data_IF_823213598930
#
_entry.id   IF_823213598930
#
_cell.length_a   1.000
_cell.length_b   1.000
_cell.length_c   1.000
_cell.angle_alpha   90.00
_cell.angle_beta   90.00
_cell.angle_gamma   90.00
#
_symmetry.space_group_name_H-M   'P 1'
#
loop_
_entity.id
_entity.type
_entity.pdbx_description
1 polymer ?
#
# COMPACT_ATOMS: atom_id res chain seq x y z
N UNK A 1 -0.99 -22.60 -6.52
CA UNK A 1 0.47 -22.45 -5.61
C UNK A 1 0.97 -23.92 -5.04
N UNK A 2 0.22 -25.03 -5.42
CA UNK A 2 0.75 -25.85 -4.92
C UNK A 2 0.95 -26.55 -3.22
N UNK A 3 0.09 -25.42 -2.84
CA UNK A 3 0.09 -25.67 -1.15
C UNK A 3 -1.24 -25.77 -0.47
N UNK A 4 -1.67 -26.17 0.41
CA UNK A 4 -3.43 -26.69 1.45
C UNK A 4 -3.40 -25.23 2.00
N UNK A 5 -2.48 -24.33 2.27
CA UNK A 5 -3.08 -22.90 2.91
C UNK A 5 -1.95 -21.96 2.64
N UNK A 6 -2.39 -20.56 2.83
CA UNK A 6 -1.80 -19.35 2.52
C UNK A 6 -1.43 -19.29 4.68
N UNK A 7 -0.28 -18.36 4.62
CA UNK A 7 -0.18 -17.90 5.37
C UNK A 7 -0.99 -16.63 5.99
N UNK A 8 -0.98 -15.88 5.41
CA UNK A 8 -2.10 -14.61 5.38
C UNK A 8 -2.50 -14.21 4.00
N UNK A 9 -3.94 -14.46 4.41
CA UNK A 9 -5.15 -14.46 3.11
C UNK A 9 -6.06 -12.68 3.13
N UNK A 10 -5.34 -11.82 2.35
CA UNK A 10 -5.98 -10.54 2.36
C UNK A 10 -7.36 -10.64 1.25
N UNK A 11 -8.04 -9.63 1.88
CA UNK A 11 -9.45 -9.48 1.25
C UNK A 11 -9.38 -7.86 0.68
N UNK A 12 -9.37 -8.22 -0.57
CA UNK A 12 -8.24 -7.00 -1.65
C UNK A 12 -9.28 -5.64 -1.17
N UNK A 13 -10.55 -5.39 -1.11
CA UNK A 13 -11.27 -4.05 -0.63
C UNK A 13 -12.83 -4.47 -0.17
N UNK A 14 -12.73 -2.99 0.68
CA UNK A 14 -13.77 -2.91 1.62
C UNK A 14 -14.72 -3.05 0.41
N UNK A 15 -16.40 -4.04 0.71
CA UNK A 15 -17.42 -4.31 0.11
C UNK A 15 -18.14 -3.32 0.40
N UNK A 16 -19.32 -2.18 0.25
CA UNK A 16 -20.38 -1.77 0.36
C UNK A 16 -21.73 -2.44 0.36
N UNK A 17 -21.44 -3.62 -0.83
CA UNK A 17 -23.05 -4.66 -0.77
C UNK A 17 -22.87 -5.68 0.22
N UNK A 18 -21.80 -5.89 0.19
CA UNK A 18 -22.48 -7.76 1.64
C UNK A 18 -22.07 -7.28 2.98
N UNK A 19 -22.55 -7.78 3.56
CA UNK A 19 -23.20 -7.51 5.27
C UNK A 19 -21.35 -7.63 5.94
N UNK A 20 -20.99 -7.06 6.43
CA UNK A 20 -19.84 -6.67 6.84
C UNK A 20 -19.43 -8.58 7.91
N UNK A 21 -20.83 -8.45 8.58
CA UNK A 21 -20.85 -10.08 9.54
C UNK A 21 -20.83 -11.40 8.31
N UNK A 22 -21.34 -11.52 7.42
CA UNK A 22 -20.57 -12.16 6.62
C UNK A 22 -19.75 -12.50 5.88
N UNK A 23 -18.88 -11.22 5.72
CA UNK A 23 -17.74 -11.23 5.12
C UNK A 23 -16.50 -11.99 6.20
N UNK A 24 -17.30 -11.30 7.34
CA UNK A 24 -15.98 -11.77 8.77
C UNK A 24 -16.00 -13.56 8.57
N UNK A 25 -17.66 -13.53 8.91
CA UNK A 25 -17.54 -15.34 8.91
C UNK A 25 -17.07 -15.87 8.11
N UNK A 26 -17.35 -15.81 6.80
CA UNK A 26 -16.77 -16.40 5.59
C UNK A 26 -15.38 -16.68 5.54
N UNK A 27 -14.63 -15.35 5.94
CA UNK A 27 -13.15 -15.58 6.28
C UNK A 27 -12.35 -16.34 7.34
N UNK A 28 -13.69 -16.46 8.34
CA UNK A 28 -13.37 -16.88 9.81
C UNK A 28 -13.27 -18.73 9.15
N UNK A 29 -14.33 -18.68 8.58
CA UNK A 29 -14.71 -20.57 8.50
C UNK A 29 -13.01 -20.23 7.53
N UNK A 30 -12.51 -19.71 6.54
CA UNK A 30 -11.18 -20.09 6.00
C UNK A 30 -9.96 -19.99 6.95
N UNK A 31 -9.59 -19.45 7.87
CA UNK A 31 -8.81 -19.72 9.14
C UNK A 31 -9.42 -21.57 10.05
N UNK A 32 -10.29 -21.13 10.08
CA UNK A 32 -10.58 -22.73 11.38
C UNK A 32 -10.61 -23.76 10.61
N UNK A 33 -10.73 -23.81 9.01
CA UNK A 33 -10.60 -24.80 8.19
C UNK A 33 -9.14 -24.50 7.38
N UNK A 34 -8.25 -24.01 8.28
CA UNK A 34 -6.57 -23.65 8.55
C UNK A 34 -6.27 -23.76 6.54
N UNK A 35 -7.13 -22.63 5.54
CA UNK A 35 -6.99 -22.72 4.28
C UNK A 35 -6.04 -21.44 4.58
N UNK A 36 -6.16 -20.27 5.56
CA UNK A 36 -5.52 -19.49 5.82
C UNK A 36 -5.09 -19.32 7.38
N UNK A 37 -4.08 -19.11 7.54
CA UNK A 37 -3.37 -18.84 9.31
C UNK A 37 -3.92 -17.51 9.43
N UNK A 38 -3.92 -16.44 9.10
CA UNK A 38 -3.86 -15.22 9.14
C UNK A 38 -5.17 -14.67 8.25
N UNK A 39 -5.46 -13.50 8.37
CA UNK A 39 -6.54 -12.38 7.32
C UNK A 39 -5.75 -11.24 7.57
N UNK A 40 -6.14 -10.21 6.65
CA UNK A 40 -5.58 -8.92 6.18
C UNK A 40 -6.60 -8.31 5.51
N UNK A 41 -6.79 -6.91 5.58
CA UNK A 41 -7.69 -6.14 4.33
C UNK A 41 -6.68 -5.19 3.81
N UNK A 42 -7.44 -5.18 2.77
CA UNK A 42 -7.00 -4.07 1.43
C UNK A 42 -7.94 -2.37 1.15
N UNK A 43 -7.12 -2.00 0.71
CA UNK A 43 -7.87 -0.81 0.46
C UNK A 43 -9.00 -0.34 1.33
N UNK A 44 -9.22 -0.06 2.72
CA UNK A 44 -10.41 0.60 3.40
C UNK A 44 -10.04 1.27 4.25
N UNK A 45 -10.78 2.31 4.78
CA UNK A 45 -10.19 3.66 5.91
C UNK A 45 -10.14 2.86 7.13
N UNK A 46 -9.44 3.42 8.22
CA UNK A 46 -9.27 3.19 9.44
C UNK A 46 -10.24 3.01 10.26
N UNK A 47 -11.68 3.63 10.51
CA UNK A 47 -13.22 3.24 10.71
C UNK A 47 -13.72 2.24 10.20
N UNK A 48 -13.17 1.44 9.31
CA UNK A 48 -13.87 0.33 8.46
C UNK A 48 -13.23 -0.75 9.02
N UNK A 49 -11.63 -0.69 9.03
CA UNK A 49 -11.00 -2.02 9.49
C UNK A 49 -10.99 -2.16 11.08
N UNK A 50 -11.43 -0.51 12.13
CA UNK A 50 -11.94 -0.47 13.19
C UNK A 50 -13.01 -1.54 13.51
N UNK A 51 -14.12 -0.67 12.83
CA UNK A 51 -15.26 -1.17 12.81
C UNK A 51 -15.33 -3.30 12.83
N UNK A 52 -14.87 -3.61 11.66
CA UNK A 52 -14.29 -4.70 11.51
C UNK A 52 -13.51 -5.68 12.42
N UNK A 53 -12.58 -5.21 13.06
CA UNK A 53 -12.36 -6.04 14.15
C UNK A 53 -12.84 -6.14 15.04
N UNK A 54 -13.72 -5.27 15.43
CA UNK A 54 -14.82 -4.46 16.77
C UNK A 54 -15.48 -5.70 16.80
N UNK A 55 -16.28 -5.88 15.78
CA UNK A 55 -17.21 -7.05 15.16
C UNK A 55 -16.63 -8.57 15.40
N UNK A 56 -15.24 -8.79 14.83
CA UNK A 56 -14.89 -10.00 14.94
C UNK A 56 -14.55 -10.64 16.52
N UNK A 57 -14.34 -9.21 17.20
CA UNK A 57 -14.01 -9.58 19.06
C UNK A 57 -15.29 -9.94 19.37
N UNK A 58 -16.40 -9.54 18.91
CA UNK A 58 -17.56 -9.92 19.45
C UNK A 58 -18.22 -11.47 19.26
N UNK A 59 -17.72 -11.14 18.03
CA UNK A 59 -18.65 -12.67 17.42
C UNK A 59 -17.51 -14.06 17.74
N UNK A 60 -16.29 -13.72 18.36
CA UNK A 60 -15.15 -14.12 18.50
C UNK A 60 -14.74 -15.16 16.98
N UNK A 61 -14.03 -14.51 16.41
CA UNK A 61 -13.69 -14.30 14.72
C UNK A 61 -12.51 -13.96 14.84
N UNK A 62 -11.64 -14.34 13.96
CA UNK A 62 -10.69 -14.37 13.63
C UNK A 62 -10.39 -12.40 13.12
N UNK A 63 -9.74 -11.79 13.54
CA UNK A 63 -9.21 -10.21 13.48
C UNK A 63 -8.50 -9.94 12.15
N UNK A 64 -8.71 -9.00 11.06
CA UNK A 64 -7.43 -8.75 10.29
C UNK A 64 -6.31 -8.43 11.30
N UNK A 65 -5.35 -8.67 11.13
CA UNK A 65 -3.89 -8.55 11.32
C UNK A 65 -3.24 -7.42 10.45
N UNK A 66 -3.08 -7.27 9.29
CA UNK A 66 -2.73 -6.52 8.55
C UNK A 66 -3.65 -5.90 7.48
N UNK A 67 -3.24 -4.85 7.33
CA UNK A 67 -3.77 -3.88 6.00
C UNK A 67 -3.01 -3.71 4.80
N UNK A 68 -3.20 -3.55 4.13
CA UNK A 68 -2.50 -2.89 2.90
C UNK A 68 -3.02 -2.09 1.57
N UNK A 69 -2.24 -0.67 2.34
CA UNK A 69 -3.27 0.44 1.63
C UNK A 69 -2.04 1.28 0.45
N UNK A 70 -2.26 2.15 -0.34
CA UNK A 70 -1.45 2.80 -1.01
C UNK A 70 -0.84 4.22 -0.57
N UNK A 71 0.91 4.10 -0.28
CA UNK A 71 1.36 4.28 0.49
C UNK A 71 2.86 4.26 -0.07
N UNK A 72 3.49 5.44 0.02
CA UNK A 72 4.86 5.76 -0.44
C UNK A 72 5.09 7.29 -0.07
N UNK A 73 6.68 7.60 -0.41
CA UNK A 73 7.05 9.00 -0.13
C UNK A 73 6.62 10.04 -0.80
N UNK A 74 5.71 9.90 -1.67
CA UNK A 74 5.32 10.61 -2.39
C UNK A 74 3.47 10.90 -2.35
N UNK A 75 3.26 9.76 -1.80
CA UNK A 75 1.65 9.74 -1.27
C UNK A 75 1.90 9.18 0.03
N UNK A 76 1.61 10.04 1.21
CA UNK A 76 1.58 9.86 2.43
C UNK A 76 0.31 9.46 3.01
N UNK A 77 -1.13 9.96 2.50
CA UNK A 77 -2.44 9.96 2.95
C UNK A 77 -3.27 8.90 4.16
N UNK A 78 -1.53 7.91 4.28
CA UNK A 78 -2.27 6.89 5.19
C UNK A 78 -1.94 7.52 6.94
N UNK A 79 -0.84 8.03 6.93
CA UNK A 79 -0.25 8.92 8.38
C UNK A 79 -1.27 9.68 8.93
N UNK A 80 -2.74 10.45 8.26
CA UNK A 80 -3.64 11.28 8.54
C UNK A 80 -4.20 10.05 9.72
N UNK A 81 -4.60 8.58 9.32
CA UNK A 81 -5.44 7.89 10.21
C UNK A 81 -4.91 6.56 10.27
N UNK A 82 -4.72 6.31 9.21
CA UNK A 82 -4.77 4.17 8.99
C UNK A 82 -3.23 4.11 9.71
N UNK A 83 -2.14 4.83 9.78
CA UNK A 83 -0.88 4.96 9.93
C UNK A 83 -0.84 4.33 12.07
N UNK A 84 -0.92 5.61 12.50
CA UNK A 84 -1.61 5.96 13.61
C UNK A 84 -2.50 4.53 14.70
N UNK A 85 -3.84 4.62 13.78
CA UNK A 85 -4.45 3.31 14.24
C UNK A 85 -3.70 1.78 14.02
N UNK A 86 -3.19 2.06 13.31
CA UNK A 86 -2.15 0.53 13.02
C UNK A 86 -1.18 0.39 14.32
N UNK A 87 -0.91 1.76 14.93
CA UNK A 87 -0.10 1.58 15.57
C UNK A 87 -0.24 1.40 16.81
N UNK A 88 -1.51 1.81 16.86
CA UNK A 88 -1.94 1.44 18.28
C UNK A 88 -2.23 0.02 18.38
N UNK A 89 -3.19 -0.90 17.19
CA UNK A 89 -3.63 -1.77 16.92
C UNK A 89 -3.01 -2.55 17.45
N UNK A 90 -1.58 -2.76 17.08
CA UNK A 90 -1.28 -3.55 16.62
C UNK A 90 -0.86 -4.69 15.10
N UNK A 91 -1.40 -3.52 14.18
CA UNK A 91 -1.82 -3.98 12.85
C UNK A 91 -0.55 -3.70 11.64
N UNK A 92 -0.41 -4.53 11.31
CA UNK A 92 0.60 -4.97 10.48
C UNK A 92 0.41 -3.80 8.92
N UNK A 93 1.22 -3.29 8.84
CA UNK A 93 1.04 -2.52 7.28
C UNK A 93 1.88 -2.89 6.24
N UNK A 94 1.30 -3.19 5.02
CA UNK A 94 1.59 -3.88 3.84
C UNK A 94 1.59 -3.39 2.65
N UNK A 95 1.70 -1.61 2.52
CA UNK A 95 1.47 -1.15 1.47
C UNK A 95 1.72 -1.89 -0.09
N UNK A 96 1.41 -1.40 -0.54
CA UNK A 96 1.56 -0.94 -2.51
C UNK A 96 1.74 0.13 -3.33
N UNK A 97 2.45 -0.01 -4.27
CA UNK A 97 2.96 1.12 -5.00
C UNK A 97 3.75 2.06 -4.14
N UNK A 98 5.10 1.04 -3.43
CA UNK A 98 6.06 1.34 -2.69
C UNK A 98 6.95 2.46 -3.82
N UNK A 99 7.25 2.29 -5.20
CA UNK A 99 8.01 3.03 -5.68
C UNK A 99 7.41 3.93 -6.75
N UNK A 100 5.72 4.20 -6.62
CA UNK A 100 5.36 5.43 -7.26
C UNK A 100 5.10 4.84 -8.56
N UNK A 101 4.79 3.38 -9.03
CA UNK A 101 5.08 3.36 -10.40
C UNK A 101 5.98 3.78 -10.92
N UNK A 102 7.40 3.23 -10.51
CA UNK A 102 8.54 3.95 -10.70
C UNK A 102 9.37 5.16 -11.01
N UNK A 103 7.98 6.24 -10.12
CA UNK A 103 8.46 7.21 -10.05
C UNK A 103 9.97 7.96 -8.88
N UNK A 104 9.67 6.78 -8.01
CA UNK A 104 10.91 6.94 -6.76
C UNK A 104 12.39 5.87 -6.87
N UNK A 105 12.13 5.55 -8.15
CA UNK A 105 13.07 4.67 -8.66
C UNK A 105 13.90 4.89 -10.13
N UNK A 106 13.82 6.16 -10.36
CA UNK A 106 14.48 7.28 -11.68
C UNK A 106 14.65 8.66 -11.39
N UNK A 107 15.90 8.74 -11.86
CA UNK A 107 16.64 9.89 -11.98
C UNK A 107 15.62 11.19 -12.21
N UNK A 108 15.37 12.48 -12.23
CA UNK A 108 14.05 13.23 -12.93
C UNK A 108 14.95 13.99 -14.33
N UNK A 109 13.77 13.30 -15.34
CA UNK A 109 13.93 13.47 -16.39
C UNK A 109 14.22 11.63 -17.23
N UNK A 110 14.82 10.71 -16.61
CA UNK A 110 15.10 9.31 -17.07
C UNK A 110 13.10 9.30 -17.46
N UNK A 111 13.00 8.05 -18.17
CA UNK A 111 11.44 7.27 -18.51
C UNK A 111 12.07 6.43 -18.94
N UNK A 112 10.81 5.17 -18.38
CA UNK A 112 10.71 3.43 -18.89
C UNK A 112 9.59 3.92 -19.87
N UNK A 113 9.46 2.59 -20.02
CA UNK A 113 8.32 1.72 -20.95
C UNK A 113 6.90 2.03 -20.06
N UNK A 114 7.38 1.42 -18.75
CA UNK A 114 6.23 1.77 -17.40
C UNK A 114 5.13 3.03 -17.46
N UNK A 115 6.83 3.99 -16.99
CA UNK A 115 6.42 5.18 -17.07
C UNK A 115 5.31 5.80 -18.40
N UNK A 116 5.67 5.19 -19.13
CA UNK A 116 4.85 5.84 -20.65
C UNK A 116 3.57 5.51 -20.90
N UNK A 117 3.83 4.17 -20.07
CA UNK A 117 2.44 3.26 -20.68
C UNK A 117 1.41 2.63 -19.58
N UNK A 118 1.39 3.00 -18.17
CA UNK A 118 0.92 2.34 -16.88
C UNK A 118 -0.47 4.07 -17.38
N UNK A 119 -1.42 3.74 -18.02
CA UNK A 119 -2.63 4.21 -17.64
C UNK A 119 -3.03 4.90 -16.15
N UNK A 120 -2.69 3.97 -15.25
CA UNK A 120 -3.26 3.45 -14.14
C UNK A 120 -2.17 4.44 -13.03
N UNK A 121 -1.15 4.31 -13.54
CA UNK A 121 -0.25 4.96 -12.68
C UNK A 121 0.39 6.36 -13.06
N UNK A 122 -0.17 7.24 -14.11
CA UNK A 122 -0.90 8.33 -14.53
C UNK A 122 -1.70 8.85 -14.16
N UNK A 123 -3.11 8.17 -14.07
CA UNK A 123 -4.28 8.43 -13.22
C UNK A 123 -3.39 9.10 -11.54
N UNK A 124 -2.82 8.17 -11.09
CA UNK A 124 -2.69 8.55 -9.56
C UNK A 124 -1.78 9.54 -9.51
N UNK A 125 -0.36 9.96 -10.54
CA UNK A 125 0.34 10.93 -9.96
C UNK A 125 0.30 12.25 -10.79
N UNK A 126 0.30 11.96 -11.86
CA UNK A 126 0.37 13.38 -13.25
C UNK A 126 -0.58 14.81 -12.15
N UNK A 127 -1.68 14.68 -11.68
CA UNK A 127 -2.10 15.32 -10.77
C UNK A 127 -1.31 16.23 -9.74
N UNK A 128 -0.50 15.38 -9.40
CA UNK A 128 0.47 15.84 -8.53
C UNK A 128 1.91 16.43 -8.86
N UNK A 129 2.50 15.48 -9.99
CA UNK A 129 4.04 16.08 -10.23
C UNK A 129 4.51 17.11 -9.78
N UNK A 130 4.07 18.29 -10.41
CA UNK A 130 4.86 19.31 -9.67
C UNK A 130 5.23 19.52 -8.35
N UNK A 131 4.25 19.29 -7.35
CA UNK A 131 4.31 18.80 -5.72
C UNK A 131 4.70 17.74 -5.28
N UNK A 132 5.34 16.26 -6.51
CA UNK A 132 6.09 15.78 -6.07
C UNK A 132 7.47 15.79 -6.58
N UNK A 133 7.52 16.46 -7.48
CA UNK A 133 9.07 16.65 -8.12
C UNK A 133 10.41 17.21 -7.11
N UNK A 134 10.13 17.86 -5.94
CA UNK A 134 10.85 18.10 -5.23
C UNK A 134 11.68 17.03 -4.39
N UNK A 135 10.19 15.86 -4.09
CA UNK A 135 10.66 14.96 -3.05
C UNK A 135 11.34 13.57 -3.61
N UNK A 136 11.14 13.95 -5.24
CA UNK A 136 11.42 12.92 -6.05
C UNK A 136 13.34 13.44 -6.69
N UNK A 137 13.61 14.94 -6.23
CA UNK A 137 14.60 15.40 -6.49
C UNK A 137 15.90 14.69 -5.29
N UNK A 138 14.99 14.79 -4.29
CA UNK A 138 15.24 14.55 -2.46
C UNK A 138 16.25 13.10 -2.46
N UNK A 139 14.80 12.47 -3.35
CA UNK A 139 15.82 11.07 -3.09
C UNK A 139 16.51 10.71 -4.17
N UNK A 140 16.24 11.71 -5.24
CA UNK A 140 18.05 11.25 -6.11
C UNK A 140 19.32 11.84 -5.37
N UNK A 141 18.92 12.30 -4.49
CA UNK A 141 20.35 13.69 -3.78
C UNK A 141 20.98 12.46 -3.03
N UNK A 142 20.17 12.18 -2.06
CA UNK A 142 20.32 11.13 -1.61
C UNK A 142 20.84 9.95 -1.41
N UNK A 143 20.33 9.12 -2.90
CA UNK A 143 20.87 8.11 -3.40
C UNK A 143 22.25 8.31 -4.33
N UNK A 144 22.97 9.42 -4.43
CA UNK A 144 23.96 9.71 -4.91
C UNK A 144 24.80 10.19 -3.60
N UNK A 145 24.37 10.51 -2.71
CA UNK A 145 25.36 10.72 -1.38
C UNK A 145 26.08 9.31 -0.73
N UNK A 146 24.76 8.21 -0.72
CA UNK A 146 25.03 7.18 0.14
C UNK A 146 25.87 6.30 -0.94
N UNK A 147 25.87 6.65 -2.49
CA UNK A 147 26.51 5.65 -3.44
C UNK A 147 25.33 4.51 -3.52
N UNK A 148 24.08 4.53 -3.82
CA UNK A 148 22.82 3.72 -3.70
C UNK A 148 21.84 4.25 -4.54
N UNK A 149 20.98 2.99 -5.06
CA UNK A 149 20.03 3.88 -6.24
C UNK A 149 18.98 4.25 -5.56
N UNK A 150 17.85 5.37 -5.91
CA UNK A 150 16.70 5.58 -5.57
C UNK A 150 15.87 4.79 -5.03
N UNK A 151 15.39 3.30 -5.40
CA UNK A 151 14.72 2.29 -5.11
C UNK A 151 14.99 1.76 -3.61
N UNK A 152 16.65 1.73 -3.71
CA UNK A 152 17.33 1.84 -2.24
C UNK A 152 16.84 2.56 -1.01
N UNK A 153 16.73 4.00 -1.66
CA UNK A 153 16.28 4.63 -0.87
C UNK A 153 15.24 4.81 -0.40
N UNK A 154 14.32 4.77 -1.05
CA UNK A 154 12.59 5.14 -0.99
C UNK A 154 11.92 3.63 -0.35
N UNK A 155 12.81 2.91 -0.55
CA UNK A 155 12.03 1.39 0.20
C UNK A 155 13.02 1.62 1.68
N UNK A 156 14.27 1.66 1.52
CA UNK A 156 14.29 1.99 3.33
C UNK A 156 13.95 2.89 4.10
N UNK A 157 13.40 4.37 3.63
CA UNK A 157 12.53 5.46 4.21
C UNK A 157 11.06 4.69 4.53
N UNK A 158 10.61 3.98 3.61
CA UNK A 158 9.07 3.47 4.02
C UNK A 158 9.05 2.19 4.70
N UNK A 159 9.93 1.33 5.09
CA UNK A 159 10.50 0.53 5.67
C UNK A 159 10.56 1.29 7.27
N UNK A 160 10.99 2.63 7.61
CA UNK A 160 11.30 2.91 8.84
C UNK A 160 9.31 3.48 9.38
N UNK A 161 8.55 2.99 8.18
CA UNK A 161 7.44 3.60 9.03
C UNK A 161 6.24 2.36 8.31
N UNK A 162 6.45 1.23 7.94
CA UNK A 162 5.81 -0.06 7.76
C UNK A 162 6.63 -1.22 7.99
N UNK A 163 5.14 -2.49 8.37
CA UNK A 163 5.95 -3.72 8.39
C UNK A 163 6.83 -4.75 7.13
N UNK A 164 6.12 -4.50 6.11
CA UNK A 164 6.85 -5.10 4.83
C UNK A 164 5.94 -4.25 3.88
N UNK A 165 6.72 -3.43 2.56
CA UNK A 165 6.68 -3.03 1.51
C UNK A 165 6.06 -4.18 0.29
N UNK A 166 4.81 -4.12 -0.68
CA UNK A 166 4.85 -4.84 -1.30
C UNK A 166 5.51 -4.53 -2.69
N UNK A 167 6.64 -4.83 -3.11
CA UNK A 167 6.92 -4.45 -4.41
C UNK A 167 7.10 -5.40 -5.68
N UNK A 168 6.49 -4.77 -6.72
CA UNK A 168 6.64 -5.42 -8.03
C UNK A 168 7.86 -5.36 -8.42
N UNK A 169 8.23 -6.28 -8.84
CA UNK A 169 9.64 -6.81 -9.63
C UNK A 169 8.67 -8.12 -10.95
N UNK A 170 9.52 -6.94 -12.29
CA UNK A 170 9.58 -7.73 -13.93
C UNK A 170 10.55 -8.29 -14.08
N UNK A 171 11.66 -8.11 -13.72
CA UNK A 171 13.32 -8.27 -13.66
C UNK A 171 13.93 -9.02 -12.18
N UNK A 172 15.06 -9.45 -12.59
CA UNK A 172 15.78 -9.56 -11.40
C UNK A 172 16.54 -8.79 -10.85
N UNK A 173 17.30 -7.71 -11.24
CA UNK A 173 17.80 -7.01 -10.63
C UNK A 173 16.62 -6.07 -10.00
N UNK A 174 15.30 -5.97 -10.27
CA UNK A 174 14.23 -5.33 -8.97
C UNK A 174 14.40 -5.99 -7.61
N UNK A 175 14.53 -7.40 -7.71
CA UNK A 175 14.56 -7.75 -6.53
C UNK A 175 15.16 -7.76 -5.33
N UNK A 176 16.44 -7.47 -6.43
CA UNK A 176 18.09 -7.70 -5.71
C UNK A 176 17.83 -6.19 -5.69
N UNK A 177 17.82 -4.98 -5.71
CA UNK A 177 17.72 -3.57 -5.83
C UNK A 177 16.85 -3.32 -4.07
N UNK A 178 15.44 -3.98 -4.48
CA UNK A 178 14.75 -4.06 -3.70
C UNK A 178 15.10 -5.00 -2.23
N UNK A 179 15.66 -5.42 -2.31
CA UNK A 179 16.33 -6.72 -0.76
C UNK A 179 17.16 -6.18 -0.33
N UNK A 180 18.57 -5.22 -1.33
CA UNK A 180 19.22 -4.33 -0.63
C UNK A 180 19.04 -3.17 0.58
N UNK A 181 17.59 -3.14 0.15
CA UNK A 181 16.92 -1.49 0.82
C UNK A 181 16.93 -2.29 2.17
N UNK A 182 16.81 -3.06 2.15
CA UNK A 182 16.82 -3.87 4.01
C UNK A 182 18.41 -3.33 5.12
N UNK A 183 18.89 -3.32 4.64
CA UNK A 183 20.53 -2.79 4.66
C UNK A 183 21.06 -2.05 4.89
N UNK A 184 20.32 -0.69 4.31
CA UNK A 184 20.01 0.57 4.05
C UNK A 184 19.60 1.68 5.13
N UNK A 185 20.17 2.30 6.62
CA UNK A 185 19.99 3.15 7.39
C UNK A 185 19.80 4.31 7.28
N UNK A 186 18.29 5.02 7.05
CA UNK A 186 18.23 6.60 6.82
C UNK A 186 18.28 7.06 8.30
N UNK A 187 19.10 8.14 8.44
CA UNK A 187 18.93 9.08 9.56
C UNK A 187 17.50 9.12 9.90
N UNK A 188 17.52 9.78 11.31
CA UNK A 188 16.18 10.76 11.24
C UNK A 188 16.11 12.04 10.65
N UNK A 189 17.15 12.75 10.46
CA UNK A 189 17.41 13.69 10.13
C UNK A 189 17.21 13.94 8.17
N UNK A 190 17.77 12.41 7.81
CA UNK A 190 17.45 12.47 6.57
C UNK A 190 15.90 11.97 6.14
N UNK A 191 15.40 11.05 6.75
CA UNK A 191 13.76 11.27 6.18
C UNK A 191 13.13 12.26 6.84
N UNK A 192 13.52 13.26 7.78
CA UNK A 192 12.75 14.28 8.00
C UNK A 192 13.17 15.52 6.71
N UNK A 193 13.95 15.34 6.12
CA UNK A 193 14.78 16.02 5.11
C UNK A 193 13.91 15.57 4.03
N UNK A 194 13.83 14.02 3.39
CA UNK A 194 12.71 13.52 2.28
C UNK A 194 11.53 13.84 2.58
N UNK A 195 11.23 14.23 3.83
CA UNK A 195 9.59 14.37 4.29
C UNK A 195 9.10 16.08 4.25
N UNK A 196 10.08 16.79 4.45
CA UNK A 196 9.48 17.94 4.31
C UNK A 196 8.87 18.53 3.41
N UNK A 197 9.38 18.68 2.01
CA UNK A 197 8.36 18.95 0.78
C UNK A 197 7.09 18.32 0.55
N UNK A 198 6.66 17.63 1.72
CA UNK A 198 5.37 16.71 1.40
C UNK A 198 4.17 17.51 1.30
N UNK A 199 3.38 17.60 0.28
CA UNK A 199 2.04 18.28 -0.04
C UNK A 199 0.80 17.32 0.33
N UNK A 200 -0.22 17.40 1.08
CA UNK A 200 -1.26 16.40 0.69
C UNK A 200 -2.13 16.15 -0.67
N UNK A 201 -2.26 15.24 -0.55
CA UNK A 201 -2.67 14.73 -1.66
C UNK A 201 -4.49 14.48 -1.81
N UNK A 202 -5.46 14.51 -2.64
CA UNK A 202 -6.39 14.27 -3.07
C UNK A 202 -6.38 12.62 -3.13
N UNK A 203 -7.06 11.65 -2.64
CA UNK A 203 -7.38 10.21 -2.56
C UNK A 203 -7.34 10.05 -4.14
N UNK A 204 -6.30 8.93 -4.48
CA UNK A 204 -6.36 8.45 -5.87
C UNK A 204 -7.04 6.67 -5.90
N UNK A 205 -7.04 6.34 -6.86
CA UNK A 205 -6.61 4.93 -7.14
C UNK A 205 -8.63 4.48 -6.69
N UNK A 206 -8.60 3.21 -5.92
CA UNK A 206 -9.10 2.08 -5.60
C UNK A 206 -9.71 2.99 -4.39
N UNK A 207 -8.94 4.04 -3.88
CA UNK A 207 -9.45 4.47 -2.39
C UNK A 207 -10.63 5.40 -2.90
N UNK A 208 -10.19 6.64 -4.50
CA UNK A 208 -11.17 7.39 -4.46
C UNK A 208 -12.08 7.02 -5.76
N UNK A 209 -12.07 5.71 -5.89
CA UNK A 209 -13.34 4.91 -7.00
C UNK A 209 -13.82 4.09 -5.99
N UNK A 210 -13.75 3.37 -5.29
CA UNK A 210 -14.54 2.69 -4.34
C UNK A 210 -15.28 3.07 -3.09
N UNK A 211 -16.44 3.76 -3.71
CA UNK A 211 -17.01 4.46 -2.66
C UNK A 211 -18.31 3.14 -2.43
N UNK A 212 -19.06 4.04 -1.55
CA UNK A 212 -20.87 4.08 -1.33
C UNK A 212 -21.54 4.13 -2.46
N UNK A 213 -21.59 5.54 -2.70
CA UNK A 213 -22.34 5.63 -3.52
C UNK A 213 -21.51 5.12 -5.05
N UNK A 214 -20.65 5.00 -5.44
CA UNK A 214 -20.32 4.24 -6.47
C UNK A 214 -20.88 2.99 -7.11
N UNK A 215 -20.81 2.01 -5.57
CA UNK A 215 -21.05 0.75 -5.28
C UNK A 215 -22.87 0.41 -5.36
N UNK A 216 -23.88 1.64 -5.33
CA UNK A 216 -25.33 1.59 -5.20
C UNK A 216 -25.37 1.77 -7.13
N UNK A 217 -24.34 2.22 -7.55
CA UNK A 217 -24.59 2.84 -9.41
C UNK A 217 -23.95 1.94 -10.08
N UNK A 218 -23.71 0.51 -9.57
CA UNK A 218 -22.90 -0.85 -10.43
C UNK A 218 -22.22 -0.48 -10.94
N UNK A 219 -21.09 0.76 -10.80
CA UNK A 219 -20.17 1.42 -11.66
C UNK A 219 -18.99 0.61 -11.30
N UNK A 220 -18.62 0.41 -9.91
CA UNK A 220 -17.04 -0.39 -9.42
C UNK A 220 -17.25 -1.39 -9.13
N UNK A 221 -16.33 -2.04 -9.24
CA UNK A 221 -16.21 -3.30 -8.69
C UNK A 221 -17.01 -4.32 -8.51
N UNK A 222 -17.71 -4.18 -9.22
CA UNK A 222 -19.01 -5.39 -9.38
C UNK A 222 -18.07 -6.89 -9.82
N UNK A 223 -18.40 -8.23 -9.29
CA UNK A 223 -17.69 -8.90 -9.60
C UNK A 223 -18.00 -9.56 -10.70
N UNK A 224 -18.56 -9.21 -11.58
CA UNK A 224 -18.70 -9.11 -13.16
C UNK A 224 -17.82 -8.49 -13.89
N UNK A 225 -17.13 -7.85 -13.28
CA UNK A 225 -16.13 -6.77 -14.05
C UNK A 225 -14.85 -7.32 -13.86
N UNK A 226 -14.21 -7.85 -12.92
CA UNK A 226 -13.12 -8.10 -11.82
C UNK A 226 -12.38 -9.09 -13.02
N UNK A 227 -12.52 -9.40 -14.34
CA UNK A 227 -11.77 -9.28 -15.28
C UNK A 227 -10.52 -8.68 -15.01
N UNK A 228 -9.45 -9.30 -13.86
CA UNK A 228 -7.93 -9.15 -13.84
C UNK A 228 -7.25 -10.31 -14.48
#
# INVERSE_FOLDING_TARGET
LGMDHVDLYIYHMWDYQTPLYDILDGLNQMVKEGKARYIGISNCFAWQLCRANDLADREGFSKFVSVQGHYNLIFREEEREMAPFCRQENIAMTPYSALAGGRLSKHPGETSKRLMEDDYARLKYEGSADADAPIIRRVAELADRHGVSMTEVSLAWLLTKVTAPVVGATKLHHIEGAAKAVDLVLSPEECAWLEEPYMPHPLVGVMAQNTAAAAKEDHVWSTGDQKL
#
